data_IF_968121928858
#
_entry.id   IF_968121928858
#
_cell.length_a   1.000
_cell.length_b   1.000
_cell.length_c   1.000
_cell.angle_alpha   90.00
_cell.angle_beta   90.00
_cell.angle_gamma   90.00
#
_symmetry.space_group_name_H-M   'P 1'
#
loop_
_entity.id
_entity.type
_entity.pdbx_description
1 polymer ?
#
# COMPACT_ATOMS: atom_id res chain seq x y z
N UNK A 1 19.51 12.29 27.39
CA UNK A 1 17.89 12.15 27.79
C UNK A 1 17.35 12.76 26.35
N UNK A 2 17.46 11.82 25.43
CA UNK A 2 15.86 12.66 24.37
C UNK A 2 15.22 11.88 24.47
N UNK A 3 14.20 13.44 25.22
CA UNK A 3 12.82 13.01 25.76
C UNK A 3 11.83 11.92 24.54
N UNK A 4 10.75 11.23 25.32
CA UNK A 4 9.68 9.96 24.52
C UNK A 4 8.90 11.02 23.40
N UNK A 5 9.70 11.14 22.42
CA UNK A 5 8.76 11.73 21.27
C UNK A 5 8.46 9.98 20.53
N UNK A 6 7.05 9.74 20.77
CA UNK A 6 7.14 8.63 19.80
C UNK A 6 7.00 8.82 18.22
N UNK A 7 7.67 8.22 17.69
CA UNK A 7 8.13 8.77 16.08
C UNK A 7 7.04 7.54 15.44
N UNK A 8 6.45 7.79 14.72
CA UNK A 8 5.58 6.78 13.80
C UNK A 8 6.54 6.91 12.75
N UNK A 9 7.16 5.29 11.57
CA UNK A 9 6.73 5.61 10.20
C UNK A 9 6.35 6.01 9.38
N UNK A 10 6.85 6.52 8.39
CA UNK A 10 5.89 6.77 7.49
C UNK A 10 6.72 6.54 6.14
N UNK A 11 5.92 6.51 5.07
CA UNK A 11 5.83 6.85 3.63
C UNK A 11 5.23 7.56 3.06
N UNK A 12 6.44 8.03 1.88
CA UNK A 12 6.02 8.44 0.94
C UNK A 12 5.38 7.66 -0.54
N UNK A 13 3.93 8.21 -0.93
CA UNK A 13 3.84 6.78 -1.96
C UNK A 13 3.57 7.69 -3.50
N UNK A 14 3.80 7.23 -4.78
CA UNK A 14 3.57 8.20 -5.68
C UNK A 14 3.65 6.75 -6.81
N UNK A 15 2.41 6.91 -7.73
CA UNK A 15 2.44 6.00 -8.95
C UNK A 15 3.23 7.00 -9.96
N UNK A 16 4.25 6.36 -11.11
CA UNK A 16 4.67 6.49 -11.55
C UNK A 16 4.80 5.82 -13.37
N UNK A 17 5.55 6.76 -14.40
CA UNK A 17 5.15 6.21 -15.48
C UNK A 17 6.59 6.44 -15.93
N UNK A 18 7.13 5.18 -16.51
CA UNK A 18 8.88 5.67 -17.03
C UNK A 18 9.62 6.50 -16.19
N UNK A 19 9.72 6.22 -14.89
CA UNK A 19 10.15 6.69 -13.96
C UNK A 19 10.22 8.10 -13.81
N UNK A 20 8.55 8.85 -14.36
CA UNK A 20 8.29 9.86 -13.55
C UNK A 20 6.85 10.27 -13.17
N UNK A 21 6.69 10.53 -11.88
CA UNK A 21 5.93 10.79 -10.76
C UNK A 21 4.55 11.11 -11.37
N UNK A 22 3.32 10.62 -11.59
CA UNK A 22 2.38 11.08 -11.90
C UNK A 22 0.99 11.37 -10.38
N UNK A 23 1.24 10.38 -9.85
CA UNK A 23 0.30 10.60 -8.99
C UNK A 23 0.97 10.31 -7.91
N UNK A 24 0.76 11.00 -6.49
CA UNK A 24 1.07 11.38 -5.01
C UNK A 24 0.04 11.43 -4.19
N UNK A 25 0.35 12.05 -2.91
CA UNK A 25 -0.85 11.75 -2.06
C UNK A 25 -1.22 13.01 -2.38
N UNK A 26 -1.19 14.69 -2.74
CA UNK A 26 -1.51 15.49 -3.16
C UNK A 26 -2.75 15.52 -4.22
N UNK A 27 -2.07 14.46 -5.07
CA UNK A 27 -2.93 14.47 -6.61
C UNK A 27 -4.25 13.69 -6.19
N UNK A 28 -3.89 12.61 -5.29
CA UNK A 28 -4.97 11.75 -5.00
C UNK A 28 -5.81 12.27 -3.81
N UNK A 29 -5.87 12.96 -2.98
CA UNK A 29 -6.23 13.61 -2.46
C UNK A 29 -7.45 14.57 -3.32
N UNK A 30 -6.78 15.68 -4.20
CA UNK A 30 -7.22 16.04 -5.19
C UNK A 30 -8.70 15.48 -6.41
N UNK A 31 -8.33 13.87 -6.59
CA UNK A 31 -8.98 13.23 -7.22
C UNK A 31 -10.48 12.73 -6.50
N UNK A 32 -10.00 12.37 -5.00
CA UNK A 32 -11.06 11.76 -4.58
C UNK A 32 -11.87 13.37 -4.15
N UNK A 33 -11.58 14.58 -3.54
CA UNK A 33 -12.11 15.68 -3.77
C UNK A 33 -13.19 16.23 -4.75
N UNK A 34 -12.54 16.04 -6.17
CA UNK A 34 -13.43 15.82 -6.90
C UNK A 34 -14.40 14.52 -7.28
N UNK A 35 -14.18 13.92 -6.97
CA UNK A 35 -15.42 12.71 -6.96
C UNK A 35 -16.42 12.54 -5.64
N UNK A 36 -16.28 13.61 -4.80
CA UNK A 36 -16.97 13.79 -3.82
C UNK A 36 -18.03 14.78 -3.91
N UNK A 37 -17.19 16.12 -4.51
CA UNK A 37 -17.75 17.55 -4.52
C UNK A 37 -17.90 17.70 -6.14
N UNK A 38 -17.75 17.16 -6.85
CA UNK A 38 -18.54 16.82 -8.25
C UNK A 38 -17.69 18.52 -8.53
N UNK A 39 -16.83 19.61 -8.42
CA UNK A 39 -16.62 20.57 -8.98
C UNK A 39 -14.85 20.77 -8.40
N UNK A 40 -14.12 20.84 -9.41
CA UNK A 40 -13.00 21.97 -9.03
C UNK A 40 -12.66 22.81 -7.89
N UNK A 41 -13.35 23.73 -8.44
CA UNK A 41 -13.94 24.74 -6.91
C UNK A 41 -13.80 24.53 -5.59
N UNK A 42 -15.06 23.07 -5.25
CA UNK A 42 -14.93 23.07 -4.32
C UNK A 42 -13.50 21.83 -4.23
N UNK A 43 -13.17 21.06 -4.78
CA UNK A 43 -12.30 20.20 -4.38
C UNK A 43 -10.99 21.04 -3.88
N UNK A 44 -10.41 22.17 -4.41
CA UNK A 44 -10.01 23.25 -4.33
C UNK A 44 -9.55 23.82 -2.79
N UNK A 45 -10.92 23.85 -2.46
CA UNK A 45 -11.77 24.66 -1.09
C UNK A 45 -11.22 23.26 -0.29
N UNK A 46 -11.96 21.81 -0.80
CA UNK A 46 -11.74 20.91 0.25
C UNK A 46 -10.05 20.83 0.43
N UNK A 47 -8.98 20.81 -0.42
CA UNK A 47 -7.63 20.13 -0.04
C UNK A 47 -6.67 21.22 0.17
N UNK A 48 -7.43 22.43 0.45
CA UNK A 48 -6.82 23.70 0.77
C UNK A 48 -5.55 24.40 -0.39
N UNK A 49 -5.91 23.83 -1.65
CA UNK A 49 -4.98 24.83 -2.71
C UNK A 49 -5.90 25.50 -3.65
N UNK A 50 -4.91 25.72 -3.97
CA UNK A 50 -5.69 27.02 -4.86
C UNK A 50 -6.54 26.17 -6.40
N UNK A 51 -7.24 27.23 -7.11
CA UNK A 51 -8.06 26.42 -8.11
C UNK A 51 -6.72 26.43 -9.61
N UNK A 52 -6.34 27.25 -9.40
CA UNK A 52 -5.32 27.34 -10.93
C UNK A 52 -4.16 26.03 -9.96
N UNK A 53 -3.37 26.09 -9.21
CA UNK A 53 -2.94 25.05 -9.15
C UNK A 53 -3.40 23.28 -9.25
N UNK A 54 -4.69 23.24 -9.01
CA UNK A 54 -5.66 22.16 -9.15
C UNK A 54 -5.64 21.31 -10.57
N UNK A 55 -6.13 22.95 -11.42
CA UNK A 55 -5.97 22.53 -12.42
C UNK A 55 -5.14 22.83 -13.71
N UNK A 56 -4.28 23.11 -13.06
CA UNK A 56 -2.59 22.85 -14.12
C UNK A 56 -2.19 21.47 -13.17
N UNK A 57 -2.13 20.60 -12.50
CA UNK A 57 -1.74 19.70 -11.56
C UNK A 57 -2.93 18.85 -12.38
N UNK A 58 -4.09 18.87 -12.60
CA UNK A 58 -4.94 17.62 -14.09
C UNK A 58 -4.20 17.55 -15.02
N UNK A 59 -4.04 18.78 -15.81
CA UNK A 59 -3.71 18.71 -16.84
C UNK A 59 -2.02 18.29 -16.85
N UNK A 60 -1.53 18.55 -16.11
CA UNK A 60 0.19 17.66 -16.22
C UNK A 60 -0.31 16.48 -16.15
N UNK A 61 -1.16 15.86 -15.45
CA UNK A 61 -1.34 14.29 -15.18
C UNK A 61 -1.80 13.52 -16.31
N UNK A 62 -2.64 14.62 -16.88
CA UNK A 62 -3.49 13.99 -18.71
C UNK A 62 -2.48 14.19 -19.34
N UNK A 63 -1.84 14.85 -19.27
CA UNK A 63 -0.65 15.73 -20.49
C UNK A 63 0.66 13.58 -20.14
N UNK A 64 1.03 14.10 -19.02
CA UNK A 64 1.61 12.48 -19.06
C UNK A 64 1.40 11.20 -19.28
N UNK A 65 0.11 10.83 -18.96
CA UNK A 65 -0.73 9.60 -19.73
C UNK A 65 -1.84 9.83 -20.43
N UNK A 66 -1.50 10.40 -21.54
CA UNK A 66 -2.29 10.91 -22.64
C UNK A 66 -3.31 10.56 -22.53
N UNK A 67 -4.19 10.53 -21.44
CA UNK A 67 -5.91 10.17 -21.31
C UNK A 67 -6.17 11.38 -20.29
N UNK A 68 -7.48 11.48 -20.33
CA UNK A 68 -8.05 12.54 -19.62
C UNK A 68 -8.51 11.63 -18.50
N UNK A 69 -8.29 12.66 -17.47
CA UNK A 69 -8.98 11.85 -15.69
C UNK A 69 -9.60 12.25 -15.45
N UNK A 70 -10.62 13.51 -15.96
CA UNK A 70 -11.77 14.23 -15.64
C UNK A 70 -12.65 14.68 -17.10
N UNK A 71 -13.63 14.68 -16.47
CA UNK A 71 -14.72 15.39 -17.84
C UNK A 71 -15.38 16.61 -17.28
N UNK A 72 -15.80 17.72 -17.70
CA UNK A 72 -16.03 19.21 -16.99
C UNK A 72 -17.31 19.09 -18.09
N UNK A 73 -18.74 19.35 -17.30
CA UNK A 73 -19.89 19.85 -18.11
C UNK A 73 -19.58 21.12 -17.71
N UNK A 74 -19.80 22.38 -18.76
CA UNK A 74 -20.31 23.67 -18.47
C UNK A 74 -21.65 23.49 -18.09
N UNK A 75 -21.74 24.47 -16.75
CA UNK A 75 -22.78 24.92 -16.44
C UNK A 75 -24.24 26.27 -17.49
N UNK A 76 -25.05 26.05 -17.38
CA UNK A 76 -25.89 26.74 -18.17
C UNK A 76 -26.13 28.16 -17.14
N UNK A 77 -26.91 28.95 -17.97
CA UNK A 77 -27.43 30.67 -17.38
C UNK A 77 -27.29 30.56 -16.23
N UNK A 78 -27.29 29.68 -15.41
CA UNK A 78 -27.89 29.80 -13.65
C UNK A 78 -26.49 28.84 -12.81
N UNK A 79 -25.26 29.26 -13.55
CA UNK A 79 -24.25 28.52 -12.74
C UNK A 79 -23.84 26.90 -12.53
N UNK A 80 -22.70 26.56 -12.40
CA UNK A 80 -23.15 25.27 -11.80
C UNK A 80 -21.99 24.34 -12.81
N UNK A 81 -21.19 24.39 -13.53
CA UNK A 81 -20.70 23.01 -14.28
C UNK A 81 -19.91 22.09 -13.18
N UNK A 82 -20.76 21.24 -13.99
CA UNK A 82 -19.98 19.66 -12.86
C UNK A 82 -18.83 18.96 -13.40
N UNK A 83 -17.89 18.63 -12.83
CA UNK A 83 -16.59 17.84 -13.00
C UNK A 83 -16.64 16.64 -12.25
N UNK A 84 -16.63 15.49 -12.95
CA UNK A 84 -16.55 13.89 -13.02
C UNK A 84 -15.36 13.65 -12.75
N UNK A 85 -14.80 12.26 -12.06
CA UNK A 85 -13.53 11.68 -12.81
C UNK A 85 -13.96 10.77 -13.92
N UNK A 86 -13.14 10.57 -15.13
CA UNK A 86 -13.37 9.43 -16.30
C UNK A 86 -13.02 8.04 -15.55
N UNK A 87 -13.69 6.99 -15.86
CA UNK A 87 -13.12 6.04 -15.89
C UNK A 87 -12.02 5.41 -15.60
N UNK A 88 -10.83 6.04 -16.29
CA UNK A 88 -9.63 6.32 -16.07
C UNK A 88 -9.04 6.65 -15.16
N UNK A 89 -9.60 7.81 -14.85
CA UNK A 89 -9.54 8.84 -13.31
C UNK A 89 -9.53 8.17 -12.06
N UNK A 90 -10.85 7.50 -12.23
CA UNK A 90 -11.17 6.27 -10.63
C UNK A 90 -10.45 5.01 -10.88
N UNK A 91 -10.03 4.95 -11.76
CA UNK A 91 -8.73 3.51 -11.41
C UNK A 91 -7.81 4.28 -11.42
N UNK A 92 -6.96 4.67 -11.77
CA UNK A 92 -5.92 5.47 -10.96
C UNK A 92 -6.12 5.76 -9.34
N UNK A 93 -7.11 6.47 -9.18
CA UNK A 93 -7.49 6.56 -7.53
C UNK A 93 -7.40 5.57 -6.98
N UNK A 94 -8.51 4.97 -7.23
CA UNK A 94 -8.23 3.51 -6.99
C UNK A 94 -6.70 2.93 -6.52
N UNK A 95 -5.98 2.76 -7.41
CA UNK A 95 -5.07 2.00 -7.64
C UNK A 95 -3.69 2.24 -6.89
N UNK A 96 -3.75 3.92 -6.46
CA UNK A 96 -3.44 4.68 -5.41
C UNK A 96 -3.58 3.63 -4.10
N UNK A 97 -4.76 4.41 -3.62
CA UNK A 97 -5.50 3.45 -2.65
C UNK A 97 -4.86 2.47 -2.22
N UNK A 98 -5.03 1.31 -3.16
CA UNK A 98 -4.55 0.34 -3.06
C UNK A 98 -3.41 -0.04 -2.50
N UNK A 99 -2.47 1.11 -2.95
CA UNK A 99 -0.65 0.77 -2.18
C UNK A 99 -1.12 1.93 -1.10
N UNK A 100 -1.51 3.05 -1.02
CA UNK A 100 -1.52 3.45 0.30
C UNK A 100 -1.60 2.44 1.39
N UNK A 101 -3.11 1.94 1.53
CA UNK A 101 -3.48 1.08 2.35
C UNK A 101 -2.71 0.17 2.58
N UNK A 102 -2.33 -0.51 1.54
CA UNK A 102 -1.22 -1.72 2.12
C UNK A 102 -0.09 -1.29 2.09
N UNK A 103 0.23 -0.28 2.24
CA UNK A 103 1.91 0.70 3.01
C UNK A 103 1.23 0.87 4.59
N UNK A 104 -0.06 1.36 4.67
CA UNK A 104 -0.61 1.69 5.94
C UNK A 104 -0.98 0.89 6.74
N UNK A 105 -1.01 -0.10 6.40
CA UNK A 105 -1.08 -1.42 7.34
C UNK A 105 0.05 -2.02 7.48
N UNK A 106 0.93 -2.05 6.79
CA UNK A 106 2.78 -2.38 7.22
C UNK A 106 3.37 -1.42 7.91
N UNK A 107 2.89 0.05 8.10
CA UNK A 107 3.38 1.24 8.50
C UNK A 107 2.90 1.03 10.30
N UNK A 108 1.44 0.68 10.28
CA UNK A 108 0.56 0.20 11.14
C UNK A 108 0.96 -0.57 11.94
N UNK A 109 1.59 -1.77 11.79
CA UNK A 109 1.28 -2.69 12.68
C UNK A 109 2.98 -2.61 13.76
N UNK A 110 2.45 -2.29 14.91
CA UNK A 110 2.74 -2.27 16.55
C UNK A 110 3.40 -3.07 17.08
N UNK A 111 3.16 -4.44 16.98
CA UNK A 111 4.06 -5.55 16.64
C UNK A 111 5.13 -5.95 16.02
N UNK A 112 5.45 -5.47 14.40
CA UNK A 112 5.93 -5.55 13.76
C UNK A 112 6.81 -4.50 14.53
N UNK A 113 6.56 -3.17 14.56
CA UNK A 113 7.86 -2.59 14.97
C UNK A 113 9.12 -2.83 16.30
N UNK A 114 8.22 -3.21 17.33
CA UNK A 114 8.41 -4.23 18.01
C UNK A 114 8.95 -4.93 18.42
N UNK A 115 8.53 -6.27 17.78
CA UNK A 115 9.47 -7.44 16.53
C UNK A 115 11.12 -6.70 16.39
N UNK A 116 11.21 -5.78 15.49
CA UNK A 116 12.08 -5.42 14.98
C UNK A 116 13.49 -5.12 15.35
N UNK A 117 13.51 -5.26 16.60
CA UNK A 117 15.13 -5.52 16.72
C UNK A 117 15.91 -5.90 15.52
N UNK A 118 15.51 -6.53 15.01
CA UNK A 118 15.78 -7.16 13.73
C UNK A 118 15.65 -5.88 12.70
N UNK A 119 16.91 -5.74 11.70
CA UNK A 119 16.25 -4.67 10.69
C UNK A 119 15.59 -5.70 9.16
N UNK A 120 14.47 -6.44 9.67
CA UNK A 120 13.79 -7.53 8.02
C UNK A 120 12.47 -6.81 8.14
N UNK A 121 12.33 -6.74 7.10
CA UNK A 121 11.02 -6.54 6.32
C UNK A 121 10.05 -7.82 5.93
N UNK A 122 10.57 -8.98 6.59
CA UNK A 122 10.13 -10.07 6.77
C UNK A 122 8.58 -9.75 7.61
N UNK A 123 7.33 -10.27 6.99
CA UNK A 123 6.09 -10.47 7.93
C UNK A 123 6.13 -11.57 8.78
N UNK A 124 6.08 -12.51 8.58
CA UNK A 124 6.01 -13.75 9.03
C UNK A 124 6.86 -14.09 10.04
N UNK A 125 6.86 -14.10 11.35
CA UNK A 125 7.86 -14.66 12.55
C UNK A 125 7.87 -15.72 13.12
N UNK A 126 8.62 -16.74 12.36
CA UNK A 126 7.70 -17.87 13.51
C UNK A 126 8.83 -18.34 14.87
N UNK A 127 8.46 -18.47 16.01
CA UNK A 127 9.23 -18.32 16.84
C UNK A 127 9.43 -19.74 17.34
N UNK A 128 10.57 -20.32 17.55
CA UNK A 128 10.67 -21.84 17.43
C UNK A 128 11.78 -22.44 18.14
N UNK A 129 12.06 -23.73 18.55
CA UNK A 129 13.19 -24.16 18.85
C UNK A 129 13.79 -25.08 17.99
N UNK A 130 15.47 -25.07 17.61
CA UNK A 130 16.40 -25.50 16.94
C UNK A 130 16.36 -27.06 17.65
N UNK A 131 15.62 -27.59 17.05
CA UNK A 131 15.77 -29.48 17.00
C UNK A 131 17.00 -30.20 16.87
N UNK A 132 17.38 -29.97 15.32
CA UNK A 132 18.77 -30.44 14.55
C UNK A 132 18.64 -29.12 13.43
N UNK A 133 20.49 -29.96 13.64
CA UNK A 133 21.53 -28.76 12.61
C UNK A 133 22.48 -29.88 11.92
N UNK A 134 22.55 -30.43 10.90
CA UNK A 134 22.56 -31.14 9.92
C UNK A 134 23.66 -30.61 8.93
N UNK A 135 24.88 -30.33 8.98
CA UNK A 135 25.61 -29.43 8.55
C UNK A 135 26.83 -30.38 7.39
N UNK A 136 26.03 -30.20 6.03
CA UNK A 136 27.22 -30.11 5.00
C UNK A 136 28.38 -29.48 4.25
N UNK A 137 28.89 -29.64 3.78
CA UNK A 137 29.83 -28.73 3.20
C UNK A 137 29.84 -27.63 2.53
N UNK A 138 28.84 -27.32 1.79
CA UNK A 138 28.28 -25.91 1.81
C UNK A 138 27.09 -25.43 2.21
N UNK A 139 26.03 -26.22 2.82
CA UNK A 139 24.82 -25.99 2.80
C UNK A 139 24.35 -26.76 4.64
N UNK A 140 23.66 -25.87 4.88
CA UNK A 140 23.14 -26.86 6.07
C UNK A 140 21.75 -26.68 6.14
N UNK A 141 21.15 -27.95 7.04
CA UNK A 141 19.59 -28.28 7.03
C UNK A 141 19.24 -27.98 8.54
N UNK A 142 18.69 -26.91 9.05
CA UNK A 142 18.38 -26.54 9.99
C UNK A 142 16.98 -27.01 10.14
N UNK A 143 16.59 -27.40 11.31
CA UNK A 143 14.60 -27.95 12.17
C UNK A 143 14.48 -27.37 13.14
N UNK A 144 13.67 -26.67 12.88
CA UNK A 144 13.07 -25.78 14.10
C UNK A 144 11.66 -26.30 14.32
N UNK A 145 11.66 -26.53 15.82
CA UNK A 145 9.50 -26.80 16.78
C UNK A 145 9.21 -25.40 15.82
N UNK A 146 7.67 -25.19 15.45
CA UNK A 146 7.56 -23.26 15.95
C UNK A 146 6.46 -23.68 17.03
N UNK A 147 6.63 -22.81 18.11
CA UNK A 147 5.48 -22.31 18.94
C UNK A 147 4.15 -22.06 18.56
N UNK A 148 2.74 -22.99 18.54
CA UNK A 148 1.68 -22.78 18.25
C UNK A 148 0.61 -22.34 19.37
N UNK A 149 -0.07 -21.66 19.05
CA UNK A 149 -0.80 -20.94 17.89
C UNK A 149 0.09 -20.17 17.15
N UNK A 150 0.22 -19.99 15.79
CA UNK A 150 0.82 -18.82 15.26
C UNK A 150 0.46 -18.37 14.39
N UNK A 151 -0.02 -17.12 13.55
CA UNK A 151 -0.75 -16.52 12.66
C UNK A 151 0.69 -16.15 11.20
N UNK A 152 0.11 -16.62 10.06
CA UNK A 152 1.21 -16.42 9.05
C UNK A 152 0.13 -15.33 8.38
N UNK A 153 0.42 -14.28 7.67
CA UNK A 153 0.36 -13.45 6.79
C UNK A 153 1.00 -13.85 5.43
N UNK A 154 -0.36 -13.83 4.66
CA UNK A 154 0.11 -14.19 2.93
C UNK A 154 -0.66 -13.55 2.21
N UNK A 155 0.21 -12.72 1.41
CA UNK A 155 -0.28 -11.49 0.31
C UNK A 155 -0.44 -12.34 -0.93
N UNK A 156 -1.81 -12.52 -1.61
CA UNK A 156 -1.73 -13.45 -2.44
C UNK A 156 -2.79 -12.70 -4.13
N UNK A 157 -2.78 -12.40 -4.61
CA UNK A 157 -3.52 -11.76 -5.89
C UNK A 157 -5.54 -11.86 -5.31
N UNK A 158 -5.80 -10.74 -5.37
CA UNK A 158 -7.77 -11.30 -5.30
C UNK A 158 -8.12 -12.31 -6.39
N UNK A 159 -7.78 -12.19 -7.43
CA UNK A 159 -7.81 -13.56 -8.50
C UNK A 159 -7.01 -14.77 -8.22
N UNK A 160 -6.44 -15.17 -7.49
CA UNK A 160 -6.09 -16.03 -6.41
C UNK A 160 -6.96 -16.72 -5.16
N UNK A 161 -8.01 -15.66 -4.66
CA UNK A 161 -8.55 -15.76 -3.49
C UNK A 161 -10.20 -16.32 -3.88
N UNK A 162 -10.18 -15.54 -5.32
CA UNK A 162 -11.54 -16.08 -6.34
C UNK A 162 -11.50 -17.27 -6.57
N UNK A 163 -10.53 -17.63 -7.44
CA UNK A 163 -10.50 -18.99 -8.02
C UNK A 163 -10.17 -20.43 -6.93
N UNK A 164 -9.51 -20.05 -5.83
CA UNK A 164 -9.26 -20.85 -4.73
C UNK A 164 -10.55 -20.99 -3.97
N UNK A 165 -11.71 -19.94 -3.75
CA UNK A 165 -12.74 -19.18 -3.30
C UNK A 165 -12.65 -20.00 -1.49
N UNK A 166 -11.10 -18.50 -1.05
CA UNK A 166 -11.15 -18.85 -0.14
C UNK A 166 -11.81 -18.07 0.59
N UNK A 167 -12.52 -18.66 2.18
CA UNK A 167 -13.26 -17.37 2.66
C UNK A 167 -12.79 -18.02 4.19
N UNK A 168 -13.38 -16.61 5.20
CA UNK A 168 -12.80 -17.36 6.92
C UNK A 168 -13.79 -18.55 7.50
N UNK A 169 -12.61 -19.06 7.88
CA UNK A 169 -13.29 -20.66 8.89
C UNK A 169 -12.69 -21.81 7.52
N UNK A 170 -12.06 -21.27 6.19
CA UNK A 170 -11.29 -22.58 5.71
C UNK A 170 -10.15 -23.09 6.09
N UNK A 171 -9.69 -24.47 6.11
CA UNK A 171 -8.69 -24.98 6.66
C UNK A 171 -7.76 -25.29 5.07
N UNK A 172 -6.19 -24.52 5.43
CA UNK A 172 -5.73 -23.93 4.29
C UNK A 172 -4.19 -24.36 4.78
N UNK A 173 -3.37 -24.88 3.84
CA UNK A 173 -1.77 -24.93 4.17
C UNK A 173 -1.32 -23.64 3.85
N UNK A 174 -0.18 -22.77 4.51
CA UNK A 174 0.99 -22.39 3.91
C UNK A 174 2.12 -22.70 3.79
N UNK A 175 2.31 -22.95 2.53
CA UNK A 175 3.42 -23.72 1.73
C UNK A 175 4.34 -22.69 1.52
N UNK A 176 5.85 -23.23 2.37
CA UNK A 176 7.20 -22.39 2.58
C UNK A 176 8.27 -22.85 1.82
N UNK A 177 8.69 -22.67 0.92
CA UNK A 177 9.71 -23.38 -0.08
C UNK A 177 10.71 -23.16 1.57
N UNK A 178 11.43 -24.40 1.12
CA UNK A 178 12.44 -24.64 2.03
C UNK A 178 13.94 -23.49 2.56
N UNK A 179 14.17 -23.43 0.97
CA UNK A 179 15.18 -22.51 0.68
C UNK A 179 14.69 -21.15 0.75
N UNK A 180 13.86 -20.40 0.93
CA UNK A 180 13.57 -19.06 1.60
C UNK A 180 12.85 -18.95 2.77
N UNK A 181 13.33 -19.90 3.54
CA UNK A 181 12.92 -19.91 4.76
C UNK A 181 14.32 -19.18 5.65
N UNK A 182 14.45 -17.95 5.99
CA UNK A 182 15.70 -17.62 6.64
C UNK A 182 15.70 -17.35 7.93
N UNK A 183 16.73 -18.24 8.75
CA UNK A 183 17.04 -17.64 9.73
C UNK A 183 17.78 -16.74 10.98
N UNK A 184 16.97 -16.19 12.14
CA UNK A 184 17.38 -15.44 12.84
C UNK A 184 17.86 -15.26 14.25
N UNK A 185 18.79 -15.28 14.84
CA UNK A 185 19.24 -15.29 15.86
C UNK A 185 19.40 -14.31 16.54
N UNK A 186 18.71 -14.22 17.45
CA UNK A 186 19.43 -12.37 18.34
C UNK A 186 20.78 -12.45 18.65
N UNK A 187 21.74 -11.38 18.87
CA UNK A 187 23.39 -11.26 19.29
C UNK A 187 22.95 -10.90 20.79
N UNK A 188 23.43 -12.01 22.08
CA UNK A 188 23.41 -11.40 23.06
C UNK A 188 24.60 -10.53 23.03
#
# INVERSE_FOLDING_TARGET
MLANKKHKPTAKIWLEIKGQPILGKGGADILKAIQQQKSITKAAQTTGMSYKYVWTYLKKIEKTLQQPVIITHRGGKKGGGETKLTSFGENLLKEFKRVEDYVGEVLGDEEYWEAVGLKISARNRLIGTVKTVEKGDIVAKVKLEIETPTTVTALISREAVEDLNIKPGDEVAAVIKATEVMIAKERK
#
